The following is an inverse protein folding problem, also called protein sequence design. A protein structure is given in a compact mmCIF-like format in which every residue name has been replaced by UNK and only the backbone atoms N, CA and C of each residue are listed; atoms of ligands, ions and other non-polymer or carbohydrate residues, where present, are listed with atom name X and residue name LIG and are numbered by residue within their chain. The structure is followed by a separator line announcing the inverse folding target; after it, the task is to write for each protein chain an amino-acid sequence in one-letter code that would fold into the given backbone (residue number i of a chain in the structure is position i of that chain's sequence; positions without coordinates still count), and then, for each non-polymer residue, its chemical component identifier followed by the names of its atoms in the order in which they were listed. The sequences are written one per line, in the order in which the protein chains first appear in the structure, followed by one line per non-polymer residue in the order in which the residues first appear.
data_IF_876155991816
#
_entry.id   IF_876155991816
#
_cell.length_a   1.000
_cell.length_b   1.000
_cell.length_c   1.000
_cell.angle_alpha   90.00
_cell.angle_beta   90.00
_cell.angle_gamma   90.00
#
_symmetry.space_group_name_H-M   'P 1'
#
loop_
_entity.id
_entity.type
_entity.pdbx_description
1 polymer ?
#
# COMPACT_ATOMS: atom_id res chain seq x y z
N UNK A 1 -1.70 7.34 -22.61
CA UNK A 1 -2.14 7.99 -21.82
C UNK A 1 -3.37 7.92 -20.86
N UNK A 2 -4.44 7.39 -21.15
CA UNK A 2 -5.44 7.04 -20.64
C UNK A 2 -4.90 5.91 -19.34
N UNK A 3 -4.38 4.94 -19.49
CA UNK A 3 -4.20 3.87 -18.43
C UNK A 3 -2.75 4.46 -17.79
N UNK A 4 -2.03 5.22 -18.11
CA UNK A 4 -0.78 5.78 -16.96
C UNK A 4 -1.78 6.55 -15.72
N UNK A 5 -3.07 7.68 -16.45
CA UNK A 5 -3.36 8.18 -15.32
C UNK A 5 -4.15 7.30 -14.75
N UNK A 6 -5.01 6.54 -14.74
CA UNK A 6 -5.60 5.36 -14.24
C UNK A 6 -4.61 4.87 -13.08
N UNK A 7 -3.51 3.97 -13.32
CA UNK A 7 -2.55 3.50 -12.50
C UNK A 7 -1.84 4.80 -11.87
N UNK A 8 -1.97 5.96 -12.14
CA UNK A 8 -1.96 7.07 -10.87
C UNK A 8 -2.43 7.21 -9.76
N UNK A 9 -4.17 7.40 -10.37
CA UNK A 9 -5.15 7.10 -9.23
C UNK A 9 -4.98 5.81 -8.34
N UNK A 10 -4.43 5.23 -9.02
CA UNK A 10 -4.64 3.60 -7.84
C UNK A 10 -3.44 3.84 -6.93
N UNK A 11 -2.15 4.43 -7.34
CA UNK A 11 -1.18 4.37 -6.91
C UNK A 11 -1.30 5.48 -5.64
N UNK A 12 -2.43 6.85 -5.79
CA UNK A 12 -2.26 7.21 -4.83
C UNK A 12 -2.98 6.92 -4.04
N UNK A 13 -4.21 6.62 -4.22
CA UNK A 13 -5.19 5.42 -3.41
C UNK A 13 -4.52 4.58 -2.45
N UNK A 14 -3.90 4.05 -3.20
CA UNK A 14 -3.16 2.70 -2.33
C UNK A 14 -2.00 3.11 -1.66
N UNK A 15 -1.12 4.79 -1.65
CA UNK A 15 -0.46 4.88 -0.32
C UNK A 15 -1.25 5.95 0.38
N UNK A 16 -2.49 6.61 0.02
CA UNK A 16 -3.00 7.06 1.06
C UNK A 16 -3.59 6.42 2.00
N UNK A 17 -4.18 4.40 1.46
CA UNK A 17 -4.45 3.56 2.49
C UNK A 17 -3.80 3.02 3.27
N UNK A 18 -2.40 2.41 2.53
CA UNK A 18 -1.20 2.46 3.57
C UNK A 18 -0.78 3.38 4.66
N UNK A 19 -0.61 5.08 4.49
CA UNK A 19 -0.19 6.31 5.20
C UNK A 19 -1.28 5.83 6.51
N UNK A 20 -2.31 5.93 5.81
CA UNK A 20 -3.41 5.92 7.31
C UNK A 20 -3.22 4.62 8.22
N UNK A 21 -3.05 3.46 7.45
CA UNK A 21 -2.99 2.41 8.47
C UNK A 21 -1.24 2.71 9.09
N UNK A 22 -0.47 3.33 8.76
CA UNK A 22 1.24 3.62 9.28
C UNK A 22 0.67 4.78 10.79
N UNK A 23 0.25 5.72 9.89
CA UNK A 23 -0.81 6.97 11.65
C UNK A 23 -1.31 6.25 12.46
N UNK A 24 -1.96 5.46 12.20
CA UNK A 24 -3.34 4.72 12.92
C UNK A 24 -2.47 4.09 13.92
N UNK A 25 -1.28 2.97 13.20
CA UNK A 25 -0.77 1.66 14.00
C UNK A 25 0.57 2.77 14.84
N UNK A 26 1.21 4.00 14.23
CA UNK A 26 2.10 4.84 15.18
C UNK A 26 1.45 5.07 15.94
N UNK A 27 0.14 5.90 16.56
CA UNK A 27 -0.43 6.52 17.37
C UNK A 27 -0.91 5.68 18.33
N UNK A 28 -0.87 4.21 17.84
CA UNK A 28 -1.39 2.84 19.26
C UNK A 28 -0.66 1.92 19.33
N UNK A 29 0.48 1.92 19.48
CA UNK A 29 1.57 1.21 19.49
C UNK A 29 1.47 0.10 20.85
N UNK A 30 1.57 -1.02 20.36
CA UNK A 30 1.73 -1.85 21.25
C UNK A 30 2.67 -2.18 22.24
N UNK A 31 2.49 -2.23 23.49
CA UNK A 31 3.63 -2.62 24.63
C UNK A 31 4.22 -3.61 24.58
N UNK A 32 4.23 -4.82 23.93
CA UNK A 32 4.67 -5.61 23.65
C UNK A 32 4.66 -6.37 22.64
N UNK A 33 5.58 -7.64 22.47
CA UNK A 33 5.10 -8.26 21.13
C UNK A 33 6.66 -9.48 20.93
N UNK A 34 6.39 -10.20 20.04
CA UNK A 34 7.38 -11.13 19.50
C UNK A 34 7.67 -10.54 18.25
N UNK A 35 9.33 -11.38 18.23
CA UNK A 35 10.08 -10.92 17.21
C UNK A 35 10.08 -12.63 17.15
N UNK A 36 9.91 -12.98 15.46
CA UNK A 36 9.01 -12.15 14.43
C UNK A 36 7.41 -12.32 14.54
N UNK A 37 6.38 -10.90 14.30
CA UNK A 37 6.05 -10.41 13.45
C UNK A 37 7.38 -8.84 13.68
N UNK A 38 6.80 -8.44 14.94
CA UNK A 38 7.63 -7.25 15.23
C UNK A 38 6.60 -6.05 15.41
N UNK A 39 7.16 -5.03 15.67
CA UNK A 39 6.20 -4.29 16.99
C UNK A 39 4.81 -4.01 16.15
N UNK A 40 5.32 -3.22 14.72
CA UNK A 40 4.49 -3.00 14.10
C UNK A 40 3.54 -3.59 13.52
N UNK A 41 3.72 -4.86 13.05
CA UNK A 41 2.63 -5.42 11.97
C UNK A 41 2.09 -6.51 12.97
N UNK A 42 2.60 -6.87 14.26
CA UNK A 42 1.76 -7.17 15.68
C UNK A 42 0.75 -5.91 16.04
N UNK A 43 1.01 -4.45 15.99
CA UNK A 43 -0.06 -3.29 16.76
C UNK A 43 -0.94 -3.31 15.54
N UNK A 44 -0.76 -3.44 13.80
CA UNK A 44 -1.86 -3.61 12.76
C UNK A 44 -2.26 -4.64 13.26
N UNK A 45 -2.01 -6.03 13.34
CA UNK A 45 -2.93 -6.85 13.51
C UNK A 45 -4.23 -6.77 14.84
N UNK A 46 -3.47 -6.07 15.82
CA UNK A 46 -4.27 -6.17 17.04
C UNK A 46 -5.53 -4.81 16.73
N UNK A 47 -5.09 -4.07 15.71
CA UNK A 47 -5.73 -2.80 15.66
C UNK A 47 -6.81 -3.40 14.60
N UNK A 48 -6.59 -4.76 14.36
CA UNK A 48 -7.41 -5.40 12.95
C UNK A 48 -7.24 -4.72 11.51
N UNK A 49 -6.06 -3.99 11.11
CA UNK A 49 -6.11 -3.44 10.19
C UNK A 49 -5.27 -4.03 8.77
N UNK A 50 -4.96 -5.36 9.31
CA UNK A 50 -4.07 -5.90 8.36
C UNK A 50 -5.06 -6.45 7.22
N UNK A 51 -6.35 -6.56 6.54
CA UNK A 51 -6.85 -6.07 5.60
C UNK A 51 -6.63 -5.11 5.14
N UNK A 52 -7.04 -4.38 5.80
CA UNK A 52 -6.64 -2.32 5.15
C UNK A 52 -5.53 -2.35 4.39
N UNK A 53 -4.62 -2.75 5.14
CA UNK A 53 -3.46 -2.67 4.87
C UNK A 53 -2.40 -3.35 3.43
N UNK A 54 -3.07 -5.15 3.51
CA UNK A 54 -2.87 -5.76 2.65
C UNK A 54 -3.76 -5.15 1.06
N UNK A 55 -5.01 -4.52 1.29
CA UNK A 55 -5.70 -3.96 0.12
C UNK A 55 -5.18 -2.74 -0.46
N UNK A 56 -4.75 -1.64 0.18
CA UNK A 56 -4.15 -0.44 0.48
C UNK A 56 -2.55 -0.97 -0.58
N UNK A 57 -2.25 -2.04 -0.18
CA UNK A 57 -0.49 -2.21 -0.72
C UNK A 57 -0.94 -3.22 -1.94
N UNK A 58 -1.91 -3.67 -2.27
CA UNK A 58 -1.94 -4.19 -3.92
C UNK A 58 -2.75 -3.32 -4.64
N UNK A 59 -3.44 -2.42 -3.85
CA UNK A 59 -3.87 -1.55 -5.23
C UNK A 59 -2.90 -0.56 -5.70
N UNK A 60 -2.06 -0.29 -4.65
CA UNK A 60 -0.96 0.80 -5.09
C UNK A 60 0.24 -0.05 -5.77
N UNK A 61 0.47 -1.31 -5.67
CA UNK A 61 1.55 -2.20 -6.69
C UNK A 61 0.70 -2.28 -7.88
N UNK A 62 -0.78 -2.38 -7.94
CA UNK A 62 -1.37 -2.44 -9.28
C UNK A 62 -1.23 -1.03 -10.08
N UNK A 63 -1.45 -0.13 -9.41
CA UNK A 63 -1.39 1.19 -10.07
C UNK A 63 0.02 1.22 -10.70
N UNK A 64 1.24 1.13 -9.64
CA UNK A 64 2.38 1.00 -9.96
C UNK A 64 2.97 0.35 -11.40
N UNK A 65 2.28 -1.01 -11.32
CA UNK A 65 2.26 -2.07 -12.38
C UNK A 65 1.73 -1.26 -13.81
N UNK A 66 0.74 -0.94 -14.33
CA UNK A 66 -0.25 -0.06 -14.77
C UNK A 66 0.88 1.17 -15.48
N UNK A 67 1.44 1.71 -14.79
CA UNK A 67 2.18 2.61 -15.51
C UNK A 67 3.40 2.02 -15.54
N UNK A 68 4.29 1.30 -15.15
CA UNK A 68 5.58 0.83 -15.76
C UNK A 68 5.85 -0.12 -16.45
N UNK A 69 4.03 -0.83 -17.18
CA UNK A 69 4.11 -1.44 -18.17
C UNK A 69 3.69 -0.15 -19.76
N UNK A 70 3.14 0.23 -19.63
CA UNK A 70 2.81 1.47 -20.15
C UNK A 70 4.02 2.60 -20.85
N UNK A 71 4.67 2.46 -19.71
CA UNK A 71 6.23 3.29 -19.75
C UNK A 71 7.17 2.64 -20.71
N UNK A 72 7.10 0.76 -20.19
CA UNK A 72 8.17 0.55 -21.45
C UNK A 72 7.44 -0.22 -22.74
N UNK A 73 6.27 0.20 -22.89
CA UNK A 73 5.89 -0.19 -23.74
C UNK A 73 6.67 0.57 -25.27
N UNK A 74 7.30 -0.12 -25.62
CA UNK A 74 7.87 0.62 -27.33
C UNK A 74 7.00 1.22 -27.84
N UNK A 75 6.85 2.70 -28.05
CA UNK A 75 6.31 3.25 -29.16
C UNK A 75 6.65 2.79 -30.37
N UNK A 76 5.90 1.75 -30.87
CA UNK A 76 6.00 0.98 -32.27
C UNK A 76 5.34 2.09 -33.15
N UNK A 77 6.10 3.17 -33.58
CA UNK A 77 5.81 4.12 -34.83
C UNK A 77 5.81 3.19 -36.09
#
# INVERSE_FOLDING_TARGET
MKRVIIGGFLSLIGTLGNLAVFITSANNMVSGWSTPPGRFLTTVSELNMTSLLVFSSIVLALGVIIMAIEYFKKDVK
#
